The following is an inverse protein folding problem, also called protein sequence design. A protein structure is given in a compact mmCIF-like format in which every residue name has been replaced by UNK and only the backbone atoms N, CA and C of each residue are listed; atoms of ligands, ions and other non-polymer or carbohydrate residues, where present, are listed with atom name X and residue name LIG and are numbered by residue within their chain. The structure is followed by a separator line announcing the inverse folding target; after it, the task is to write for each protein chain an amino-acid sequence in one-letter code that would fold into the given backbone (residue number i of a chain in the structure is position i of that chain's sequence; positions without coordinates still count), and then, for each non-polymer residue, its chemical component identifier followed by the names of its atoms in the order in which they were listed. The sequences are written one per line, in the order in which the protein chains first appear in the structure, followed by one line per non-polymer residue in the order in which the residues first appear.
data_IF_793042362940
#
_entry.id   IF_793042362940
#
_cell.length_a   1.000
_cell.length_b   1.000
_cell.length_c   1.000
_cell.angle_alpha   90.00
_cell.angle_beta   90.00
_cell.angle_gamma   90.00
#
_symmetry.space_group_name_H-M   'P 1'
#
loop_
_entity.id
_entity.type
_entity.pdbx_description
1 polymer ?
#
# COMPACT_ATOMS: atom_id res chain seq x y z
N UNK A 1 19.48 36.74 -12.15
CA UNK A 1 19.65 35.17 -12.65
C UNK A 1 18.91 35.02 -11.31
N UNK A 2 17.66 34.34 -11.90
CA UNK A 2 17.06 33.56 -11.07
C UNK A 2 17.09 32.56 -9.94
N UNK A 3 17.55 32.04 -9.08
CA UNK A 3 17.58 30.81 -8.54
C UNK A 3 16.09 29.84 -8.49
N UNK A 4 16.14 28.90 -9.86
CA UNK A 4 14.78 28.36 -9.89
C UNK A 4 14.60 27.30 -8.61
N UNK A 5 13.89 28.19 -8.07
CA UNK A 5 12.98 27.00 -6.77
C UNK A 5 12.77 25.73 -7.20
N UNK A 6 13.37 24.45 -7.02
CA UNK A 6 13.07 23.15 -7.18
C UNK A 6 12.01 22.45 -6.20
N UNK A 7 10.93 22.82 -6.28
CA UNK A 7 9.81 22.26 -5.06
C UNK A 7 9.66 20.74 -5.66
N UNK A 8 10.14 20.24 -5.25
CA UNK A 8 9.37 18.75 -5.15
C UNK A 8 10.21 18.09 -4.40
N UNK A 9 9.95 17.91 -2.91
CA UNK A 9 9.38 16.51 -2.21
C UNK A 9 8.33 16.97 -1.34
N UNK A 10 7.52 15.69 -1.42
CA UNK A 10 6.43 15.78 0.05
C UNK A 10 5.12 16.76 -0.20
N UNK A 11 5.42 17.56 -0.62
CA UNK A 11 3.80 17.96 -1.16
C UNK A 11 3.29 18.94 0.08
N UNK A 12 1.97 19.70 -0.74
CA UNK A 12 1.91 20.76 0.36
C UNK A 12 2.33 21.68 1.48
N UNK A 13 2.98 22.62 2.00
CA UNK A 13 3.11 22.92 3.45
C UNK A 13 1.83 22.86 4.79
N UNK A 14 0.80 22.97 3.90
CA UNK A 14 -0.92 22.13 4.83
C UNK A 14 -1.65 21.74 4.46
N UNK A 15 -1.24 20.10 4.01
CA UNK A 15 -1.67 19.20 3.29
C UNK A 15 -3.24 18.66 3.71
N UNK A 16 -4.19 18.90 2.97
CA UNK A 16 -5.50 18.22 3.61
C UNK A 16 -5.42 16.92 4.55
N UNK A 17 -4.60 15.98 3.76
CA UNK A 17 -3.86 14.54 4.19
C UNK A 17 -2.34 15.01 4.24
N UNK A 18 -1.84 14.09 5.39
CA UNK A 18 -0.59 14.11 5.04
C UNK A 18 0.19 13.13 5.83
N UNK A 19 0.57 11.83 4.92
CA UNK A 19 0.96 10.40 5.77
C UNK A 19 2.16 10.74 6.47
N UNK A 20 3.34 11.78 6.07
CA UNK A 20 4.60 11.73 7.57
C UNK A 20 3.42 12.48 8.69
N UNK A 21 2.76 13.42 9.10
CA UNK A 21 1.83 14.12 10.13
C UNK A 21 1.07 13.20 10.41
N UNK A 22 -0.22 12.77 9.96
CA UNK A 22 -1.18 12.03 10.17
C UNK A 22 -1.15 10.68 10.41
N UNK A 23 0.38 9.80 10.21
CA UNK A 23 0.48 8.39 10.10
C UNK A 23 1.91 8.65 10.63
N UNK A 24 3.09 9.21 10.25
CA UNK A 24 4.18 8.60 10.94
C UNK A 24 4.66 9.23 11.84
N UNK A 25 4.21 10.65 12.52
CA UNK A 25 4.62 11.04 13.83
C UNK A 25 3.50 10.90 14.42
N UNK A 26 2.55 10.75 14.35
CA UNK A 26 1.25 10.25 15.56
C UNK A 26 2.07 9.28 15.80
N UNK A 27 2.25 7.82 15.16
CA UNK A 27 2.83 6.55 15.68
C UNK A 27 4.60 6.65 16.40
N UNK A 28 5.20 7.82 15.74
CA UNK A 28 6.21 8.04 16.86
C UNK A 28 5.91 8.49 18.41
N UNK A 29 5.03 9.23 18.48
CA UNK A 29 4.62 9.84 19.49
C UNK A 29 3.74 8.81 20.31
N UNK A 30 3.03 7.70 19.66
CA UNK A 30 2.82 6.79 20.32
C UNK A 30 3.61 5.65 20.99
N UNK A 31 4.64 5.84 19.99
CA UNK A 31 5.21 4.40 19.94
C UNK A 31 6.68 4.45 20.35
N UNK A 32 7.75 3.95 21.20
CA UNK A 32 8.85 3.97 21.42
C UNK A 32 9.93 3.65 20.09
N UNK A 33 9.36 2.28 19.56
CA UNK A 33 9.97 1.29 18.64
C UNK A 33 10.38 2.33 17.25
N UNK A 34 8.76 2.48 17.00
CA UNK A 34 8.25 3.74 15.98
C UNK A 34 9.59 4.92 15.78
N UNK A 35 9.65 5.71 17.25
CA UNK A 35 10.55 6.72 17.17
C UNK A 35 11.79 6.48 17.26
N UNK A 36 12.70 5.33 17.85
CA UNK A 36 14.13 4.83 17.55
C UNK A 36 14.35 4.89 16.65
N UNK A 37 13.79 3.80 15.53
CA UNK A 37 13.53 3.94 13.92
C UNK A 37 13.58 4.95 13.18
N UNK A 38 12.55 5.95 13.52
CA UNK A 38 12.85 7.19 12.68
C UNK A 38 14.27 7.84 12.69
N UNK A 39 14.67 8.01 14.11
CA UNK A 39 15.55 8.53 14.65
C UNK A 39 16.87 8.12 13.93
N UNK A 40 17.01 6.33 14.06
CA UNK A 40 18.26 6.05 13.36
C UNK A 40 18.02 5.95 11.55
N UNK A 41 16.72 6.46 10.98
CA UNK A 41 16.37 6.57 9.79
C UNK A 41 16.80 8.24 9.13
N UNK A 42 17.00 9.24 10.03
CA UNK A 42 17.26 10.50 9.88
C UNK A 42 18.98 10.32 10.25
N UNK A 43 19.13 9.52 11.34
CA UNK A 43 21.17 9.85 11.22
C UNK A 43 21.96 8.98 10.40
N UNK A 44 21.21 8.24 9.63
CA UNK A 44 21.77 7.58 8.29
C UNK A 44 21.75 8.30 7.08
N UNK A 45 20.57 8.85 6.99
CA UNK A 45 20.35 10.28 6.07
C UNK A 45 21.36 11.22 6.17
N UNK A 46 21.22 11.42 7.28
CA UNK A 46 22.30 12.78 7.14
C UNK A 46 23.87 12.55 7.36
N UNK A 47 24.01 11.13 7.38
CA UNK A 47 25.64 10.43 7.67
C UNK A 47 25.64 10.71 5.77
N UNK A 48 24.61 10.36 4.88
CA UNK A 48 24.73 10.19 3.58
C UNK A 48 25.18 11.04 2.63
N UNK A 49 24.30 12.16 3.22
CA UNK A 49 24.21 13.54 2.76
C UNK A 49 25.65 14.73 3.22
N UNK A 50 26.48 13.92 4.15
CA UNK A 50 28.00 14.59 4.64
C UNK A 50 28.57 13.86 3.82
N UNK A 51 28.75 12.43 3.39
CA UNK A 51 29.50 11.60 2.64
C UNK A 51 30.72 11.50 3.40
N UNK A 52 30.04 11.10 4.73
CA UNK A 52 31.35 10.66 6.35
C UNK A 52 31.10 9.29 6.32
N UNK A 53 31.76 8.23 6.58
CA UNK A 53 31.72 7.29 7.44
C UNK A 53 30.52 7.33 8.60
N UNK A 54 30.12 6.06 8.33
CA UNK A 54 28.58 5.33 9.41
C UNK A 54 29.33 5.51 10.88
N UNK A 55 28.62 6.62 11.73
CA UNK A 55 29.49 6.95 12.87
C UNK A 55 28.55 5.54 13.63
N UNK A 56 29.53 5.34 14.54
CA UNK A 56 29.83 4.31 15.69
C UNK A 56 28.12 4.41 16.58
N UNK A 57 27.72 5.51 16.59
CA UNK A 57 26.45 5.89 17.68
C UNK A 57 25.36 4.90 16.55
N UNK A 58 25.14 5.82 14.84
CA UNK A 58 24.52 4.58 14.55
C UNK A 58 24.39 3.08 14.50
N UNK A 59 25.40 2.43 14.35
CA UNK A 59 25.76 1.15 14.57
C UNK A 59 25.21 0.79 16.38
N UNK A 60 25.31 1.92 16.86
CA UNK A 60 24.74 1.23 18.45
C UNK A 60 23.32 1.30 18.66
N UNK A 61 22.78 2.30 17.89
CA UNK A 61 21.27 2.63 18.20
C UNK A 61 20.57 1.41 17.11
N UNK A 62 21.39 1.02 16.08
CA UNK A 62 20.46 -0.45 15.18
C UNK A 62 20.96 -1.57 16.44
N UNK A 63 21.47 -2.02 16.56
CA UNK A 63 21.83 -2.82 17.58
C UNK A 63 20.96 -2.53 18.74
N UNK A 64 20.96 -1.63 19.56
CA UNK A 64 19.92 -1.41 20.67
C UNK A 64 18.57 -1.91 20.47
N UNK A 65 18.16 -0.90 19.17
CA UNK A 65 17.38 -1.63 18.46
C UNK A 65 16.10 -2.99 18.14
N UNK A 66 17.39 -3.51 17.46
CA UNK A 66 17.08 -4.99 17.33
C UNK A 66 17.10 -5.41 19.04
N UNK A 67 18.06 -5.47 19.49
CA UNK A 67 17.92 -6.12 20.82
C UNK A 67 16.76 -5.73 21.61
N UNK A 68 16.03 -4.42 21.54
CA UNK A 68 14.93 -4.52 21.82
C UNK A 68 13.75 -5.25 20.87
N UNK A 69 13.44 -5.45 19.70
CA UNK A 69 12.93 -6.05 19.19
C UNK A 69 12.54 -7.97 19.63
N UNK A 70 14.01 -8.17 19.41
CA UNK A 70 14.21 -9.83 19.69
C UNK A 70 13.83 -10.06 21.29
N UNK A 71 14.05 -8.99 22.33
CA UNK A 71 14.03 -9.22 23.23
C UNK A 71 12.16 -9.27 23.42
N UNK A 72 11.78 -8.62 22.92
CA UNK A 72 10.02 -9.23 22.74
C UNK A 72 9.25 -10.12 21.83
N UNK A 73 10.17 -10.38 20.80
CA UNK A 73 10.12 -11.61 20.37
C UNK A 73 10.33 -13.33 21.00
N UNK A 74 11.21 -12.67 21.95
CA UNK A 74 11.48 -13.87 22.91
C UNK A 74 10.20 -14.21 24.15
N UNK A 75 10.15 -13.22 24.95
CA UNK A 75 8.94 -12.94 25.72
C UNK A 75 7.35 -13.31 25.16
N UNK A 76 7.15 -13.54 23.50
CA UNK A 76 6.25 -13.26 22.84
C UNK A 76 5.09 -14.55 23.35
N UNK A 77 5.40 -15.26 24.12
CA UNK A 77 4.59 -16.60 24.69
C UNK A 77 3.51 -15.90 25.41
N UNK A 78 4.33 -14.95 26.79
CA UNK A 78 3.85 -14.00 27.60
C UNK A 78 3.04 -12.89 27.48
N UNK A 79 3.70 -11.93 26.06
CA UNK A 79 2.84 -10.85 26.16
C UNK A 79 2.20 -10.67 24.74
N UNK A 80 1.09 -10.36 24.66
CA UNK A 80 0.27 -9.88 23.40
C UNK A 80 1.09 -8.93 22.49
N UNK A 81 0.34 -9.31 20.88
CA UNK A 81 1.29 -8.22 20.00
C UNK A 81 0.41 -6.97 20.33
N UNK A 82 1.43 -6.19 20.02
CA UNK A 82 0.96 -4.42 20.72
C UNK A 82 1.16 -3.39 19.11
N UNK A 83 -0.16 -2.60 18.90
CA UNK A 83 0.55 -1.70 17.71
C UNK A 83 1.77 -1.53 17.53
N UNK A 84 2.27 -0.63 18.81
CA UNK A 84 3.70 -0.28 18.62
C UNK A 84 4.68 -1.07 18.32
N UNK A 85 4.82 -2.63 18.46
CA UNK A 85 5.73 -3.32 18.07
C UNK A 85 5.49 -3.31 16.29
N UNK A 86 4.26 -3.64 16.28
CA UNK A 86 3.72 -4.08 14.94
C UNK A 86 4.24 -2.79 13.84
N UNK A 87 3.78 -1.61 14.63
CA UNK A 87 4.34 -0.15 14.28
C UNK A 87 6.21 -0.03 13.69
N UNK A 88 6.63 -0.57 14.85
CA UNK A 88 8.23 -0.74 14.86
C UNK A 88 8.53 -1.71 14.21
N UNK A 89 8.03 -2.56 13.88
CA UNK A 89 8.78 -3.64 12.59
C UNK A 89 8.59 -2.87 11.18
N UNK A 90 7.38 -2.21 11.03
CA UNK A 90 7.11 -1.32 9.59
C UNK A 90 7.83 -0.58 9.61
N UNK A 91 8.20 0.57 11.21
CA UNK A 91 9.56 1.59 10.61
C UNK A 91 10.37 1.07 10.43
N UNK A 92 10.92 -0.22 10.96
CA UNK A 92 12.17 -0.74 10.76
C UNK A 92 12.70 -1.29 8.99
N UNK A 93 11.47 -1.84 8.23
CA UNK A 93 11.29 -2.48 7.13
C UNK A 93 11.46 -1.17 6.16
N UNK A 94 10.57 0.21 6.47
CA UNK A 94 10.94 1.62 5.79
C UNK A 94 12.42 1.77 5.94
N UNK A 95 13.37 1.97 6.73
CA UNK A 95 14.34 2.39 7.47
C UNK A 95 14.92 1.59 6.83
N UNK A 96 15.35 0.38 6.65
CA UNK A 96 16.59 -0.82 6.02
C UNK A 96 15.88 -0.37 4.84
N UNK A 97 14.94 -0.49 4.24
CA UNK A 97 14.45 -0.70 2.85
C UNK A 97 15.77 0.64 1.88
N UNK A 98 15.51 2.01 3.16
CA UNK A 98 16.16 2.79 2.35
C UNK A 98 17.88 3.28 2.96
N UNK A 99 18.48 2.47 3.48
CA UNK A 99 19.59 2.86 4.00
C UNK A 99 21.04 1.11 3.87
N UNK A 100 20.08 0.15 3.45
CA UNK A 100 20.65 -1.28 3.28
C UNK A 100 20.18 -2.06 1.78
N UNK A 101 20.75 -2.99 1.94
CA UNK A 101 20.62 -3.98 0.73
C UNK A 101 18.77 -4.83 1.04
N UNK A 102 18.26 -4.80 -0.49
CA UNK A 102 16.67 -5.31 -0.62
C UNK A 102 16.77 -6.75 0.13
N UNK A 103 17.57 -7.44 0.57
CA UNK A 103 17.73 -9.05 0.98
C UNK A 103 17.29 -8.32 2.99
N UNK A 104 17.86 -7.57 2.94
CA UNK A 104 17.62 -6.98 4.55
C UNK A 104 16.21 -6.45 5.14
N UNK A 105 15.72 -5.65 4.17
CA UNK A 105 14.50 -5.67 4.26
C UNK A 105 13.36 -6.39 3.86
N UNK A 106 13.65 -8.00 3.00
CA UNK A 106 13.10 -8.91 2.83
C UNK A 106 13.37 -10.04 4.31
N UNK A 107 14.20 -9.64 4.60
CA UNK A 107 14.35 -10.24 5.97
C UNK A 107 13.43 -9.56 7.15
N UNK A 108 12.99 -8.66 7.32
CA UNK A 108 12.25 -7.99 8.02
C UNK A 108 10.72 -8.01 7.72
N UNK A 109 10.22 -7.84 6.20
CA UNK A 109 8.75 -8.43 5.93
C UNK A 109 8.81 -9.95 6.57
N UNK A 110 9.33 -10.68 6.41
CA UNK A 110 9.15 -12.27 6.92
C UNK A 110 9.02 -12.23 8.12
N UNK A 111 9.79 -11.71 9.12
CA UNK A 111 9.89 -10.81 10.13
C UNK A 111 8.37 -11.12 10.93
N UNK A 112 7.73 -9.28 10.11
CA UNK A 112 6.94 -9.22 10.38
C UNK A 112 5.81 -9.40 9.87
N UNK A 113 5.35 -10.43 8.95
CA UNK A 113 4.59 -12.05 8.87
C UNK A 113 4.08 -12.97 9.72
N UNK A 114 5.60 -13.45 10.18
CA UNK A 114 5.61 -14.38 11.22
C UNK A 114 5.35 -13.63 12.86
N UNK A 115 5.37 -12.24 12.71
CA UNK A 115 4.21 -11.67 14.04
C UNK A 115 2.94 -11.97 13.84
N UNK A 116 2.65 -11.33 12.44
CA UNK A 116 1.33 -11.45 12.19
C UNK A 116 0.49 -12.73 12.29
N UNK A 117 1.38 -13.77 12.05
CA UNK A 117 0.75 -15.43 12.11
C UNK A 117 0.55 -15.38 13.33
N UNK A 118 1.81 -15.30 14.17
CA UNK A 118 1.81 -16.24 15.50
C UNK A 118 0.90 -14.77 16.46
N UNK A 119 0.01 -13.72 16.15
CA UNK A 119 -1.02 -13.17 16.73
C UNK A 119 -2.15 -13.26 16.55
N UNK A 120 -2.44 -14.71 15.43
CA UNK A 120 -3.53 -15.59 14.62
C UNK A 120 -4.27 -14.66 13.42
N UNK A 121 -3.35 -13.87 12.58
CA UNK A 121 -3.32 -13.09 11.58
C UNK A 121 -3.93 -12.39 11.57
N UNK A 122 -3.35 -11.35 10.55
CA UNK A 122 -4.19 -9.82 9.98
C UNK A 122 -5.05 -9.47 10.96
N UNK A 123 -5.80 -9.74 10.48
CA UNK A 123 -7.73 -9.64 10.53
C UNK A 123 -7.95 -9.86 11.99
N UNK A 124 -7.42 -10.76 13.00
CA UNK A 124 -7.28 -10.69 14.51
C UNK A 124 -6.53 -9.74 15.08
N UNK A 125 -5.10 -9.59 14.91
CA UNK A 125 -4.21 -8.51 15.37
C UNK A 125 -4.64 -6.75 15.22
N UNK A 126 -5.52 -6.77 13.99
CA UNK A 126 -6.23 -5.04 13.69
C UNK A 126 -7.43 -5.47 14.35
N UNK A 127 -8.25 -6.10 14.30
CA UNK A 127 -9.49 -6.28 15.73
C UNK A 127 -8.88 -6.16 17.25
N UNK A 128 -7.83 -6.89 17.52
CA UNK A 128 -7.31 -6.43 18.91
C UNK A 128 -6.86 -5.26 19.20
N UNK A 129 -6.02 -4.36 18.34
CA UNK A 129 -5.90 -2.78 18.12
C UNK A 129 -7.00 -2.35 19.07
N UNK A 130 -6.39 -1.36 19.86
CA UNK A 130 -7.26 0.01 20.52
C UNK A 130 -7.30 0.79 19.57
N UNK A 131 -6.61 0.70 18.62
CA UNK A 131 -6.57 2.14 17.19
C UNK A 131 -6.71 1.01 15.96
N UNK A 132 -7.62 0.53 15.73
CA UNK A 132 -7.51 -0.59 14.43
C UNK A 132 -7.75 0.48 13.49
N UNK A 133 -8.15 1.58 13.31
CA UNK A 133 -8.40 2.51 11.85
C UNK A 133 -6.88 3.15 11.84
N UNK A 134 -6.01 3.51 12.61
CA UNK A 134 -4.82 3.50 12.22
C UNK A 134 -3.58 2.67 11.46
N UNK A 135 -4.14 1.50 11.43
CA UNK A 135 -3.25 0.53 10.86
C UNK A 135 -2.60 0.43 9.82
N UNK A 136 -3.15 1.56 8.77
CA UNK A 136 -2.81 1.85 7.13
C UNK A 136 -1.61 1.59 7.48
N UNK A 137 -0.51 1.40 7.95
CA UNK A 137 0.88 1.52 8.18
C UNK A 137 1.02 0.13 7.01
N UNK A 138 0.49 -0.90 7.68
CA UNK A 138 0.32 -2.45 7.28
C UNK A 138 0.42 -2.61 5.59
N UNK A 139 0.42 -1.60 5.59
CA UNK A 139 0.52 -1.51 3.30
C UNK A 139 1.85 -1.42 3.06
N UNK A 140 3.09 -0.68 4.16
CA UNK A 140 4.33 -0.23 3.67
C UNK A 140 4.89 -1.54 3.32
N UNK A 141 5.22 -2.85 4.03
CA UNK A 141 6.34 -4.06 4.09
C UNK A 141 6.03 -4.05 2.57
N UNK A 142 4.79 -4.02 2.24
CA UNK A 142 4.82 -4.89 0.72
C UNK A 142 5.14 -3.95 -0.35
N UNK A 143 4.65 -2.37 0.02
CA UNK A 143 4.99 -1.42 -1.09
C UNK A 143 6.29 -0.96 -1.61
N UNK A 144 7.30 -1.52 -0.60
CA UNK A 144 8.68 -0.94 -0.72
C UNK A 144 9.88 -2.51 -0.50
N UNK A 145 9.69 -3.24 0.28
CA UNK A 145 10.39 -4.37 -0.18
C UNK A 145 10.27 -5.19 -1.54
N UNK A 146 10.92 -4.86 -2.41
CA UNK A 146 11.42 -5.47 -3.48
C UNK A 146 11.50 -7.02 -3.76
N UNK A 147 11.30 -7.73 -4.18
CA UNK A 147 10.70 -8.86 -4.13
C UNK A 147 12.37 -9.10 -4.64
N UNK A 148 13.06 -10.72 -4.19
CA UNK A 148 14.09 -11.07 -4.55
C UNK A 148 13.84 -12.14 -5.80
N UNK A 149 14.83 -12.71 -6.79
CA UNK A 149 13.93 -13.33 -7.68
C UNK A 149 13.58 -14.86 -8.13
N UNK A 150 14.41 -15.39 -6.06
CA UNK A 150 13.76 -16.11 -5.45
C UNK A 150 12.16 -16.64 -5.07
N UNK A 151 12.22 -15.37 -5.02
CA UNK A 151 10.44 -15.01 -4.34
C UNK A 151 9.62 -14.81 -5.60
N UNK A 152 9.66 -14.81 -6.36
CA UNK A 152 8.94 -15.08 -7.60
C UNK A 152 8.31 -16.20 -8.30
N UNK A 153 6.34 -16.23 -8.22
CA UNK A 153 6.03 -17.51 -8.18
C UNK A 153 5.53 -17.53 -9.65
N UNK A 154 4.84 -16.54 -10.00
CA UNK A 154 3.71 -15.91 -11.39
C UNK A 154 4.82 -15.63 -12.10
N UNK A 155 5.42 -16.14 -13.34
CA UNK A 155 5.73 -16.44 -14.78
C UNK A 155 5.23 -15.80 -15.28
N UNK A 156 5.45 -15.07 -16.48
CA UNK A 156 4.31 -15.12 -17.76
C UNK A 156 3.01 -16.14 -17.69
N UNK A 157 3.73 -17.33 -17.90
CA UNK A 157 3.18 -18.63 -18.09
C UNK A 157 2.26 -18.96 -17.57
N UNK A 158 2.31 -18.33 -16.33
CA UNK A 158 0.93 -18.25 -15.04
C UNK A 158 0.58 -16.96 -14.76
N UNK A 159 0.34 -16.43 -15.86
CA UNK A 159 -0.47 -15.08 -16.39
C UNK A 159 -1.58 -15.05 -15.67
N UNK A 160 -2.67 -16.26 -16.27
CA UNK A 160 -3.96 -16.20 -16.04
C UNK A 160 -4.47 -16.85 -14.62
N UNK A 161 -3.58 -17.35 -13.95
CA UNK A 161 -3.56 -17.46 -12.31
C UNK A 161 -3.56 -16.93 -11.52
N UNK A 162 -2.20 -15.80 -11.95
CA UNK A 162 -2.37 -14.36 -11.18
C UNK A 162 -3.66 -13.46 -11.64
N UNK A 163 -4.02 -13.37 -12.79
CA UNK A 163 -5.45 -12.99 -12.80
C UNK A 163 -6.58 -13.05 -12.34
N UNK A 164 -6.47 -14.46 -12.40
CA UNK A 164 -7.83 -15.18 -11.48
C UNK A 164 -7.84 -14.75 -9.90
N UNK A 165 -6.39 -15.48 -9.69
CA UNK A 165 -6.61 -14.86 -8.09
C UNK A 165 -6.91 -12.94 -7.52
N UNK A 166 -6.36 -12.30 -8.71
CA UNK A 166 -6.45 -10.80 -8.45
C UNK A 166 -8.43 -10.55 -8.62
N UNK A 167 -9.10 -11.27 -9.49
CA UNK A 167 -10.31 -11.17 -10.09
C UNK A 167 -10.93 -11.37 -8.30
N UNK A 168 -10.71 -12.43 -8.07
CA UNK A 168 -11.11 -12.78 -6.55
C UNK A 168 -11.02 -11.97 -5.34
N UNK A 169 -9.58 -11.28 -5.45
CA UNK A 169 -9.44 -10.57 -4.60
C UNK A 169 -9.83 -9.35 -4.15
N UNK A 170 -10.06 -8.49 -6.06
CA UNK A 170 -10.77 -7.41 -6.10
C UNK A 170 -12.10 -7.15 -5.53
N UNK A 171 -13.02 -8.21 -5.99
CA UNK A 171 -14.35 -8.64 -5.88
C UNK A 171 -14.90 -8.79 -4.19
N UNK A 172 -13.24 -8.99 -3.16
CA UNK A 172 -14.00 -9.15 -1.75
C UNK A 172 -13.99 -10.70 -1.51
N UNK A 173 -14.39 -11.59 -2.63
CA UNK A 173 -14.50 -12.86 -2.71
C UNK A 173 -13.47 -13.65 -2.02
N UNK A 174 -11.99 -13.48 -1.42
CA UNK A 174 -10.93 -13.96 -1.14
C UNK A 174 -11.41 -14.27 0.46
N UNK A 175 -11.63 -15.34 0.98
CA UNK A 175 -11.61 -15.56 2.72
C UNK A 175 -10.76 -15.61 3.34
N UNK A 176 -9.43 -15.84 2.77
CA UNK A 176 -8.28 -15.88 3.88
C UNK A 176 -7.40 -14.74 3.75
N UNK A 177 -6.84 -15.27 5.31
CA UNK A 177 -6.10 -13.78 5.84
C UNK A 177 -4.97 -13.72 5.07
N UNK A 178 -4.27 -12.65 4.76
CA UNK A 178 -2.92 -12.35 4.58
C UNK A 178 -1.98 -13.25 4.47
N UNK A 179 -1.80 -13.56 6.05
CA UNK A 179 -0.77 -14.34 6.47
C UNK A 179 -0.78 -15.66 6.01
N UNK A 180 -2.19 -16.25 5.72
CA UNK A 180 -2.32 -18.02 5.43
C UNK A 180 -1.81 -18.11 3.95
N UNK A 181 -2.09 -16.64 3.21
CA UNK A 181 -1.87 -16.67 1.39
C UNK A 181 -0.29 -17.04 1.45
N UNK A 182 0.19 -18.16 0.64
CA UNK A 182 1.00 -19.21 0.34
C UNK A 182 0.80 -19.25 -1.47
N UNK A 183 1.36 -18.30 -1.98
CA UNK A 183 1.39 -18.67 -3.69
C UNK A 183 1.96 -19.96 -4.12
N UNK A 184 1.70 -20.71 -4.40
CA UNK A 184 2.48 -21.69 -5.57
C UNK A 184 2.00 -21.64 -7.08
N UNK A 185 2.67 -21.81 -7.83
CA UNK A 185 2.42 -22.53 -9.31
C UNK A 185 2.96 -23.87 -9.86
N UNK A 186 2.02 -24.24 -10.16
CA UNK A 186 1.87 -26.07 -10.60
C UNK A 186 1.46 -26.01 -11.89
N UNK A 187 1.74 -26.55 -12.93
CA UNK A 187 0.90 -26.82 -14.13
C UNK A 187 -0.18 -28.26 -14.28
N UNK A 188 -0.39 -28.18 -12.62
CA UNK A 188 -1.95 -28.91 -12.60
C UNK A 188 -3.00 -28.36 -12.78
N UNK A 189 -3.71 -28.31 -13.76
CA UNK A 189 -4.49 -27.26 -13.98
C UNK A 189 -6.22 -27.93 -13.43
N UNK A 190 -6.56 -27.92 -12.32
CA UNK A 190 -7.51 -27.77 -11.86
C UNK A 190 -8.24 -26.10 -12.10
N UNK A 191 -9.51 -25.99 -13.43
CA UNK A 191 -9.87 -25.09 -14.01
C UNK A 191 -11.34 -25.01 -12.59
N UNK A 192 -11.70 -24.16 -11.77
CA UNK A 192 -12.90 -23.84 -11.56
C UNK A 192 -13.50 -23.36 -12.75
N UNK A 193 -14.53 -24.07 -13.18
CA UNK A 193 -15.35 -23.19 -14.12
C UNK A 193 -16.40 -22.28 -13.08
N UNK A 194 -15.60 -21.16 -12.97
CA UNK A 194 -16.39 -19.78 -12.13
C UNK A 194 -16.74 -18.68 -13.31
N UNK A 195 -17.81 -18.60 -13.75
CA UNK A 195 -18.66 -17.30 -14.62
C UNK A 195 -18.31 -16.26 -14.04
N UNK A 196 -16.95 -15.79 -14.01
CA UNK A 196 -16.58 -14.72 -14.04
C UNK A 196 -17.16 -13.53 -14.42
N UNK A 197 -17.79 -13.24 -13.50
CA UNK A 197 -18.87 -11.69 -14.28
C UNK A 197 -17.53 -10.67 -14.38
N UNK A 198 -17.59 -10.18 -15.50
CA UNK A 198 -16.16 -9.38 -16.40
C UNK A 198 -16.48 -7.78 -15.78
N UNK A 199 -15.37 -7.52 -14.20
CA UNK A 199 -15.68 -6.19 -13.69
C UNK A 199 -15.30 -5.14 -14.88
N UNK A 200 -14.62 -5.53 -15.76
CA UNK A 200 -14.94 -4.26 -17.25
C UNK A 200 -16.24 -3.43 -17.52
N UNK A 201 -15.94 -2.27 -17.42
CA UNK A 201 -17.04 -1.47 -17.64
C UNK A 201 -17.96 -1.07 -16.96
N UNK A 202 -17.89 -2.26 -15.67
CA UNK A 202 -18.88 -2.39 -14.32
C UNK A 202 -18.82 -1.14 -13.90
N UNK A 203 -18.03 0.40 -14.24
CA UNK A 203 -18.55 1.82 -13.42
C UNK A 203 -19.38 2.35 -14.40
N UNK A 204 -20.24 3.27 -13.88
CA UNK A 204 -21.03 4.11 -14.82
C UNK A 204 -20.63 5.23 -15.61
N UNK A 205 -21.59 5.02 -16.92
CA UNK A 205 -20.43 6.10 -18.02
C UNK A 205 -19.92 7.43 -17.39
N UNK A 206 -21.00 7.97 -16.66
CA UNK A 206 -20.87 9.53 -15.63
C UNK A 206 -19.80 9.25 -14.98
N UNK A 207 -19.24 8.10 -13.90
CA UNK A 207 -18.37 8.34 -13.10
C UNK A 207 -17.33 8.08 -14.00
N UNK A 208 -17.11 7.07 -15.03
CA UNK A 208 -15.46 6.87 -15.59
C UNK A 208 -15.18 8.10 -16.27
N UNK A 209 -15.89 9.21 -16.78
CA UNK A 209 -16.07 10.42 -17.87
C UNK A 209 -15.55 11.43 -16.46
N UNK A 210 -16.07 11.45 -15.70
CA UNK A 210 -15.72 12.12 -14.41
C UNK A 210 -13.85 11.75 -13.92
N UNK A 211 -13.49 10.22 -13.79
CA UNK A 211 -12.18 9.85 -13.49
C UNK A 211 -11.36 10.32 -14.38
N UNK A 212 -11.49 10.30 -15.49
CA UNK A 212 -10.93 10.16 -17.19
C UNK A 212 -10.69 12.06 -17.42
N UNK A 213 -11.50 12.94 -17.30
CA UNK A 213 -11.69 14.22 -17.11
C UNK A 213 -10.96 14.43 -16.07
N UNK A 214 -10.55 13.76 -15.05
CA UNK A 214 -10.67 14.81 -13.76
C UNK A 214 -9.05 15.06 -13.86
N UNK A 215 -8.23 15.68 -12.82
CA UNK A 215 -6.68 16.25 -11.91
C UNK A 215 -6.35 14.63 -11.92
N UNK A 216 -6.89 13.44 -11.72
CA UNK A 216 -6.80 12.58 -11.12
C UNK A 216 -6.66 11.58 -12.72
N UNK A 217 -6.63 11.55 -13.10
CA UNK A 217 -6.91 11.21 -14.88
C UNK A 217 -4.79 10.21 -14.94
N UNK A 218 -3.96 11.42 -15.05
CA UNK A 218 -2.71 10.86 -14.78
C UNK A 218 -1.80 9.99 -14.08
N UNK A 219 -2.58 9.67 -13.16
CA UNK A 219 -2.47 8.62 -11.74
C UNK A 219 -3.24 7.65 -12.45
N UNK A 220 -3.74 7.24 -12.90
CA UNK A 220 -4.24 5.97 -13.75
C UNK A 220 -3.59 5.58 -14.52
N UNK A 221 -2.45 6.28 -15.53
CA UNK A 221 -2.15 5.87 -16.61
C UNK A 221 -1.55 4.57 -16.35
N UNK A 222 -1.01 3.62 -17.29
CA UNK A 222 0.27 2.37 -17.42
C UNK A 222 1.03 3.14 -18.13
N UNK A 223 1.24 4.19 -18.83
CA UNK A 223 2.12 4.81 -20.10
C UNK A 223 3.56 4.42 -19.61
N UNK A 224 4.07 5.07 -18.14
CA UNK A 224 5.07 4.97 -17.79
C UNK A 224 5.68 4.40 -16.62
N UNK A 225 5.09 2.50 -17.33
CA UNK A 225 5.65 1.63 -16.32
C UNK A 225 7.26 1.25 -16.34
N UNK A 226 7.63 0.90 -17.58
CA UNK A 226 8.68 0.93 -17.59
C UNK A 226 9.68 1.84 -16.98
N UNK A 227 9.63 2.85 -16.76
CA UNK A 227 10.67 4.15 -15.83
C UNK A 227 9.76 3.93 -14.27
N UNK A 228 9.20 3.22 -13.84
CA UNK A 228 8.46 3.44 -12.26
C UNK A 228 9.65 2.54 -11.69
N UNK A 229 9.99 2.66 -10.84
CA UNK A 229 10.94 1.86 -9.42
C UNK A 229 9.69 0.89 -9.01
N UNK A 230 10.07 -0.02 -8.43
CA UNK A 230 9.23 -1.16 -7.61
C UNK A 230 7.85 -0.56 -6.68
N UNK A 231 8.77 0.63 -5.67
CA UNK A 231 8.10 1.22 -4.97
C UNK A 231 6.59 1.53 -5.86
N UNK A 232 6.75 2.39 -6.92
CA UNK A 232 6.03 3.55 -8.06
C UNK A 232 4.56 2.43 -8.57
N UNK A 233 5.87 1.14 -8.95
CA UNK A 233 4.84 0.48 -9.39
C UNK A 233 3.50 -0.21 -8.76
N UNK A 234 4.11 -0.49 -7.67
CA UNK A 234 3.40 -1.27 -5.88
C UNK A 234 2.49 0.09 -5.59
N UNK A 235 2.47 1.00 -5.36
CA UNK A 235 1.55 2.13 -4.80
C UNK A 235 1.04 2.55 -6.42
N UNK A 236 1.11 2.65 -7.64
CA UNK A 236 0.21 2.76 -8.64
C UNK A 236 -0.47 1.65 -8.94
N UNK A 237 -0.05 0.25 -8.48
CA UNK A 237 -1.06 -0.91 -8.82
C UNK A 237 -2.04 -0.84 -7.45
N UNK A 238 -1.80 -0.49 -6.52
CA UNK A 238 -2.33 -0.86 -5.31
C UNK A 238 -3.60 0.36 -5.43
N UNK A 239 -3.01 1.69 -5.97
CA UNK A 239 -4.28 2.78 -5.92
C UNK A 239 -5.14 2.50 -7.00
N UNK A 240 -4.92 1.56 -8.19
CA UNK A 240 -5.94 1.15 -9.51
C UNK A 240 -6.58 0.04 -8.37
N UNK A 241 -5.99 -0.82 -7.50
CA UNK A 241 -6.79 -1.86 -6.86
C UNK A 241 -7.79 -1.24 -5.86
N UNK A 242 -7.31 -0.70 -5.33
CA UNK A 242 -8.21 0.37 -3.79
C UNK A 242 -9.29 1.10 -4.90
N UNK A 243 -9.23 1.86 -6.16
CA UNK A 243 -11.09 2.34 -6.35
C UNK A 243 -11.64 1.33 -6.97
N UNK A 244 -11.04 0.16 -7.88
CA UNK A 244 -11.85 -0.90 -8.45
C UNK A 244 -12.22 -1.45 -7.36
N UNK A 245 -11.99 -1.72 -6.36
CA UNK A 245 -12.76 -3.06 -5.14
C UNK A 245 -13.91 -1.51 -4.69
N UNK A 246 -13.42 -0.28 -4.51
CA UNK A 246 -13.77 0.65 -3.72
C UNK A 246 -15.04 0.84 -4.77
N UNK A 247 -15.68 1.09 -6.07
CA UNK A 247 -16.42 0.94 -7.03
C UNK A 247 -17.19 0.17 -6.84
N UNK A 248 -16.72 -0.80 -7.38
CA UNK A 248 -17.11 -2.41 -7.18
C UNK A 248 -18.33 -2.29 -5.78
N UNK A 249 -17.69 -2.24 -4.92
CA UNK A 249 -18.48 -2.33 -3.17
C UNK A 249 -19.39 -1.72 -3.29
N UNK A 250 -19.47 -0.31 -3.77
CA UNK A 250 -20.59 0.96 -4.12
C UNK A 250 -21.70 0.63 -5.10
N UNK A 251 -21.19 -0.36 -6.18
CA UNK A 251 -21.86 -0.37 -7.27
C UNK A 251 -23.48 -0.34 -7.39
N UNK A 252 -24.29 -0.54 -5.97
CA UNK A 252 -25.69 -0.32 -6.11
C UNK A 252 -26.09 0.73 -5.54
N UNK A 253 -24.71 1.70 -5.33
CA UNK A 253 -25.62 2.88 -4.75
C UNK A 253 -24.38 3.94 -5.66
N UNK A 254 -25.21 4.87 -6.34
CA UNK A 254 -24.54 5.77 -7.43
C UNK A 254 -24.24 7.18 -6.85
N UNK A 255 -25.05 7.35 -5.55
CA UNK A 255 -24.74 8.79 -4.68
C UNK A 255 -23.20 8.89 -3.97
N UNK A 256 -23.35 7.05 -3.35
CA UNK A 256 -22.02 6.53 -2.95
C UNK A 256 -21.13 6.71 -3.36
N UNK A 257 -21.11 6.25 -4.80
CA UNK A 257 -19.91 6.39 -5.62
C UNK A 257 -19.51 7.99 -6.03
N UNK A 258 -20.26 8.56 -6.20
CA UNK A 258 -20.28 10.04 -7.08
C UNK A 258 -19.46 10.84 -5.29
N UNK A 259 -20.16 10.47 -4.05
CA UNK A 259 -19.74 10.86 -2.73
C UNK A 259 -18.13 10.32 -2.99
N UNK A 260 -17.84 9.32 -3.25
CA UNK A 260 -16.03 8.48 -2.95
C UNK A 260 -15.47 9.63 -3.68
N UNK A 261 -15.80 10.05 -4.89
CA UNK A 261 -15.07 10.50 -6.26
C UNK A 261 -14.70 11.83 -5.59
N UNK A 262 -15.82 12.40 -5.56
CA UNK A 262 -15.61 13.81 -4.78
C UNK A 262 -14.97 14.05 -3.62
N UNK A 263 -14.89 12.88 -2.85
CA UNK A 263 -13.94 12.63 -1.52
C UNK A 263 -12.26 12.56 -2.13
N UNK A 264 -11.88 12.14 -3.15
CA UNK A 264 -10.94 11.53 -3.25
C UNK A 264 -10.12 12.89 -4.26
N UNK A 265 -11.46 13.12 -4.84
CA UNK A 265 -11.07 14.97 -5.72
C UNK A 265 -10.53 16.01 -4.98
N UNK A 266 -11.19 15.95 -3.91
CA UNK A 266 -11.29 17.25 -3.00
C UNK A 266 -9.72 16.89 -1.86
N UNK A 267 -9.98 15.94 -1.95
CA UNK A 267 -8.19 15.17 -0.92
C UNK A 267 -7.05 15.13 -1.93
N UNK A 268 -7.12 15.06 -3.13
CA UNK A 268 -6.46 15.27 -4.00
C UNK A 268 -5.79 16.97 -4.42
N UNK A 269 -6.78 17.57 -4.81
CA UNK A 269 -6.74 19.17 -4.52
C UNK A 269 -5.74 19.87 -2.94
N UNK A 270 -6.50 19.17 -2.15
CA UNK A 270 -6.08 19.97 -0.51
C UNK A 270 -4.62 19.43 -0.44
N UNK A 271 -4.43 18.36 -1.12
CA UNK A 271 -3.05 17.53 -0.57
C UNK A 271 -1.25 18.22 -2.03
N UNK A 272 -2.29 17.72 -3.10
CA UNK A 272 -0.98 18.57 -4.24
C UNK A 272 -0.82 19.88 -4.16
N UNK A 273 0.60 19.44 -4.56
CA UNK A 273 1.35 21.11 -5.03
C UNK A 273 0.81 21.75 -6.40
N UNK A 274 0.94 23.12 -6.30
CA UNK A 274 0.46 23.56 -7.78
C UNK A 274 2.24 24.00 -8.30
N UNK A 275 1.89 23.64 -9.59
CA UNK A 275 3.34 23.29 -10.13
C UNK A 275 3.09 25.15 -11.03
N UNK A 276 4.48 25.54 -11.37
CA UNK A 276 4.52 26.66 -12.30
C UNK A 276 3.34 27.42 -13.47
N UNK A 277 3.10 26.13 -13.79
CA UNK A 277 2.24 26.02 -14.65
C UNK A 277 0.56 25.90 -14.34
N UNK A 278 0.36 26.21 -13.15
CA UNK A 278 -0.52 26.21 -12.60
C UNK A 278 -1.79 25.19 -11.90
N UNK A 279 -0.73 23.81 -12.61
CA UNK A 279 -1.36 22.55 -12.88
C UNK A 279 -1.66 21.87 -11.02
N UNK A 280 -2.01 21.16 -10.57
CA UNK A 280 -1.88 20.29 -9.31
C UNK A 280 -1.26 19.01 -9.54
N UNK A 281 0.33 18.71 -8.88
CA UNK A 281 1.09 17.61 -9.00
C UNK A 281 0.99 16.84 -7.76
N UNK A 282 1.22 15.57 -7.53
CA UNK A 282 2.27 14.86 -6.46
C UNK A 282 2.77 13.65 -7.07
N UNK A 283 3.76 12.60 -6.24
CA UNK A 283 4.48 11.86 -6.64
C UNK A 283 3.18 10.48 -6.12
N UNK A 284 3.53 9.44 -7.44
CA UNK A 284 2.54 8.35 -7.32
C UNK A 284 2.68 7.75 -5.77
N UNK A 285 3.61 7.70 -5.16
CA UNK A 285 3.23 7.38 -3.68
C UNK A 285 2.13 8.46 -2.60
N UNK A 286 2.78 9.75 -3.30
CA UNK A 286 1.58 10.56 -2.20
C UNK A 286 0.43 10.40 -2.85
N UNK A 287 -0.42 10.09 -4.03
CA UNK A 287 -1.72 9.97 -4.68
C UNK A 287 -1.83 8.53 -3.82
N UNK A 288 -0.84 7.49 -3.86
CA UNK A 288 -1.44 6.12 -2.96
C UNK A 288 -2.31 6.58 -1.85
N UNK A 289 -1.65 7.39 -0.59
CA UNK A 289 -2.12 7.61 0.28
C UNK A 289 -3.33 8.64 0.61
N UNK A 290 -3.35 9.49 -0.72
CA UNK A 290 -4.32 10.12 -0.77
C UNK A 290 -6.06 8.91 -0.90
N UNK A 291 -5.69 8.21 -2.11
CA UNK A 291 -5.94 6.78 -2.59
C UNK A 291 -6.57 5.96 -1.02
N UNK A 292 -5.65 5.54 -0.56
CA UNK A 292 -5.94 4.98 0.40
C UNK A 292 -6.80 5.80 1.84
N UNK A 293 -6.60 7.34 2.03
CA UNK A 293 -7.54 8.59 2.69
C UNK A 293 -8.91 8.04 2.43
N UNK A 294 -8.58 8.85 0.93
CA UNK A 294 -10.38 8.19 0.63
C UNK A 294 -11.09 7.34 0.85
N UNK A 295 -10.66 6.05 0.48
CA UNK A 295 -11.53 4.70 0.36
C UNK A 295 -11.44 4.45 2.13
N UNK A 296 -10.96 4.91 3.18
CA UNK A 296 -11.22 5.08 4.51
C UNK A 296 -12.21 5.94 4.53
N UNK A 297 -12.46 7.19 4.08
CA UNK A 297 -13.42 8.19 4.17
C UNK A 297 -14.64 7.71 4.02
N UNK A 298 -15.20 6.72 3.37
CA UNK A 298 -16.39 6.08 3.03
C UNK A 298 -16.63 5.18 4.08
N UNK A 299 -15.84 3.93 4.52
CA UNK A 299 -16.24 3.79 5.71
C UNK A 299 -16.44 4.51 7.04
N UNK A 300 -15.94 5.47 7.51
CA UNK A 300 -15.77 6.45 8.81
C UNK A 300 -17.33 6.99 8.98
N UNK A 301 -18.02 6.99 7.59
CA UNK A 301 -19.45 7.63 7.69
C UNK A 301 -20.99 6.58 7.84
N UNK A 302 -20.11 5.14 8.29
CA UNK A 302 -21.18 4.03 8.52
C UNK A 302 -21.20 4.30 10.29
N UNK A 303 -23.03 4.01 10.21
CA UNK A 303 -23.25 4.28 11.89
C UNK A 303 -22.87 3.56 12.74
N UNK A 304 -22.88 2.04 12.03
CA UNK A 304 -22.35 0.77 13.40
C UNK A 304 -20.82 0.92 13.70
N UNK A 305 -20.32 0.81 14.68
CA UNK A 305 -18.81 0.60 14.71
C UNK A 305 -18.12 -0.58 14.40
N UNK A 306 -18.96 -1.67 14.49
CA UNK A 306 -18.73 -3.33 14.35
C UNK A 306 -18.71 -3.32 13.09
N UNK A 307 -19.67 -3.34 11.74
CA UNK A 307 -19.55 -3.03 10.73
C UNK A 307 -18.90 -2.31 10.10
N UNK A 308 -18.51 -0.87 10.57
CA UNK A 308 -17.26 -0.60 10.17
C UNK A 308 -15.73 -0.89 10.48
N UNK A 309 -15.78 -1.19 11.51
CA UNK A 309 -15.11 -2.40 11.68
C UNK A 309 -14.23 -3.65 11.01
N UNK A 310 -15.12 -4.28 10.80
CA UNK A 310 -15.14 -5.54 9.97
C UNK A 310 -14.76 -4.84 8.41
N UNK A 311 -15.52 -3.88 7.88
CA UNK A 311 -15.20 -3.24 6.49
C UNK A 311 -13.84 -3.27 6.34
N UNK A 312 -13.25 -2.40 7.38
CA UNK A 312 -11.98 -1.51 7.54
C UNK A 312 -11.36 -2.90 7.51
N UNK A 313 -11.60 -4.22 8.34
CA UNK A 313 -10.29 -5.18 8.44
C UNK A 313 -10.27 -5.71 6.61
N UNK A 314 -11.61 -5.86 6.37
CA UNK A 314 -11.85 -6.84 4.95
C UNK A 314 -10.96 -6.15 4.11
N UNK A 315 -11.48 -4.80 3.93
CA UNK A 315 -10.41 -3.70 2.83
C UNK A 315 -9.31 -4.02 3.14
N UNK A 316 -8.59 -3.63 4.71
CA UNK A 316 -7.06 -4.02 4.78
C UNK A 316 -6.57 -5.23 4.44
N UNK A 317 -7.28 -6.21 4.34
CA UNK A 317 -7.08 -7.62 4.40
C UNK A 317 -7.00 -8.38 2.60
N UNK A 318 -8.26 -7.34 1.57
CA UNK A 318 -8.13 -7.85 0.47
C UNK A 318 -7.04 -7.09 0.12
N UNK A 319 -6.46 -5.93 0.35
CA UNK A 319 -5.55 -4.89 -0.21
C UNK A 319 -3.82 -5.23 0.24
N UNK A 320 -3.72 -6.43 1.24
CA UNK A 320 -2.63 -6.72 1.54
C UNK A 320 -2.19 -8.09 0.68
N UNK A 321 -3.56 -8.79 0.77
CA UNK A 321 -3.96 -9.85 -0.25
C UNK A 321 -3.34 -9.53 -1.79
N UNK A 322 -3.44 -8.36 -2.46
CA UNK A 322 -3.34 -7.96 -3.50
C UNK A 322 -1.55 -7.54 -3.68
N UNK A 323 -1.30 -7.06 -2.74
CA UNK A 323 0.04 -6.42 -2.80
C UNK A 323 0.73 -8.03 -2.76
N UNK A 324 0.66 -8.82 -1.61
CA UNK A 324 1.26 -10.32 -1.94
C UNK A 324 1.94 -10.58 -3.21
N UNK A 325 0.16 -10.82 -3.73
CA UNK A 325 -0.10 -11.14 -5.09
C UNK A 325 1.16 -10.73 -6.03
N UNK A 326 0.69 -9.07 -6.04
CA UNK A 326 1.34 -8.73 -7.13
C UNK A 326 3.00 -8.68 -6.82
N UNK A 327 3.74 -8.99 -5.71
CA UNK A 327 5.15 -9.17 -5.23
C UNK A 327 5.85 -10.25 -5.57
N UNK A 328 4.58 -11.53 -6.12
CA UNK A 328 5.17 -12.39 -6.18
C UNK A 328 4.96 -12.93 -8.02
N UNK A 329 4.75 -12.02 -8.64
CA UNK A 329 4.38 -11.66 -9.94
C UNK A 329 5.38 -11.58 -10.64
N UNK A 330 6.60 -12.15 -11.82
CA UNK A 330 7.28 -11.32 -12.64
C UNK A 330 6.57 -9.63 -12.89
N UNK A 331 7.25 -8.90 -13.30
CA UNK A 331 7.19 -7.48 -13.86
C UNK A 331 6.45 -7.39 -15.08
N UNK A 332 6.35 -8.25 -16.10
CA UNK A 332 5.46 -8.71 -17.15
C UNK A 332 4.06 -8.59 -16.48
N UNK A 333 3.53 -10.21 -16.03
CA UNK A 333 2.49 -10.01 -15.04
C UNK A 333 1.85 -9.01 -14.10
N UNK A 334 2.77 -7.97 -13.49
CA UNK A 334 2.41 -7.05 -12.94
C UNK A 334 1.85 -5.68 -13.50
N UNK A 335 2.83 -5.75 -14.48
CA UNK A 335 2.10 -4.76 -15.76
C UNK A 335 0.45 -5.23 -16.43
N UNK A 336 0.45 -6.49 -16.46
CA UNK A 336 -0.82 -6.78 -17.07
C UNK A 336 -1.73 -6.85 -15.74
N UNK A 337 -1.70 -7.18 -14.59
CA UNK A 337 -2.45 -6.80 -13.73
C UNK A 337 -3.27 -5.17 -13.67
N UNK A 338 -2.10 -4.40 -13.64
CA UNK A 338 -2.42 -2.81 -13.61
C UNK A 338 -2.69 -2.35 -14.55
N UNK A 339 -2.23 -3.02 -15.72
CA UNK A 339 -3.32 -2.40 -17.13
C UNK A 339 -4.99 -2.94 -16.94
N UNK A 340 -5.21 -4.54 -16.80
CA UNK A 340 -6.68 -4.66 -16.07
C UNK A 340 -7.29 -3.63 -15.26
N UNK A 341 -6.85 -3.24 -14.21
CA UNK A 341 -7.29 -2.52 -13.13
C UNK A 341 -7.52 -1.19 -13.77
N UNK A 342 -6.93 -0.66 -14.56
CA UNK A 342 -7.19 0.48 -15.38
C UNK A 342 -8.25 0.22 -16.12
N UNK A 343 -8.29 -0.95 -16.99
CA UNK A 343 -9.31 -1.22 -17.90
C UNK A 343 -10.27 -1.48 -17.21
N UNK A 344 -10.47 -1.72 -16.01
CA UNK A 344 -12.13 -1.96 -15.37
C UNK A 344 -12.57 -0.57 -14.90
N UNK A 345 -11.51 0.92 -14.39
CA UNK A 345 -12.18 2.14 -14.38
C UNK A 345 -12.33 2.46 -15.69
N UNK A 346 -11.67 2.50 -16.58
CA UNK A 346 -12.19 3.53 -17.99
C UNK A 346 -12.48 2.95 -19.28
N UNK A 347 -13.21 1.61 -19.17
CA UNK A 347 -13.35 0.75 -20.24
C UNK A 347 -12.94 0.38 -21.21
N UNK A 348 -11.98 0.86 -21.80
CA UNK A 348 -11.01 0.56 -23.05
C UNK A 348 -10.33 -0.73 -22.57
N UNK A 349 -10.37 -1.06 -23.86
CA UNK A 349 -9.99 -2.46 -24.52
C UNK A 349 -8.48 -2.18 -25.09
N UNK A 350 -7.95 -1.42 -25.38
CA UNK A 350 -7.09 -0.60 -25.83
C UNK A 350 -5.78 -0.40 -24.74
N UNK A 351 -4.46 -0.78 -24.71
CA UNK A 351 -3.46 -0.70 -23.81
C UNK A 351 -3.16 0.96 -24.70
N UNK A 352 -3.51 2.39 -23.65
CA UNK A 352 -2.63 3.05 -24.39
C UNK A 352 -1.26 3.23 -25.02
N UNK A 353 -1.00 3.30 -26.37
CA UNK A 353 -0.05 3.45 -26.65
C UNK A 353 1.20 4.44 -26.67
#
# INVERSE_FOLDING_TARGET
MGQKKREIYGTNRNPGFSPVRDISFRQALLGSYTLQWMIISAEALLTRYRGGPEPQSLFRRKAAAYLALNRHLQNFSREKITDQFVNGIVMAIITESRIAAPEVANIHLRAWEAVLKTGGGLKQVIAASPQPFDQMGCLMPYLICEPLPDALVFSEEFEDRAMDLLRTIVKGENPADPTDLIFTASHVVVQPHVLFLSMRGSLPQQIRHLLLSSVIAPYLRVDTWGQRQYAQKSSHFISLFLLVTTFWKLRRDYKAQAGFFNGLHRLFMNSATQTQSGTRSMTDEGFFWVVVKACFDVYVNMSDRATRLKEYIDFLADALSALKLFRVCCDGVRKDMTVYLYQCLTGGNEAPD
#
